data_IF_751901642454
#
_entry.id   IF_751901642454
#
_cell.length_a   1.000
_cell.length_b   1.000
_cell.length_c   1.000
_cell.angle_alpha   90.00
_cell.angle_beta   90.00
_cell.angle_gamma   90.00
#
_symmetry.space_group_name_H-M   'P 1'
#
loop_
_entity.id
_entity.type
_entity.pdbx_description
1 polymer ?
#
# COMPACT_ATOMS: atom_id res chain seq x y z
N UNK A 1 -17.79 -5.29 1.03
CA UNK A 1 -18.27 -6.73 0.60
C UNK A 1 -17.66 -7.79 1.55
N UNK A 2 -18.55 -9.14 1.47
CA UNK A 2 -17.46 -10.07 1.80
C UNK A 2 -17.03 -10.42 1.03
N UNK A 3 -15.46 -10.67 1.80
CA UNK A 3 -14.74 -11.53 1.17
C UNK A 3 -14.73 -13.37 1.02
N UNK A 4 -14.79 -13.68 1.56
CA UNK A 4 -15.23 -14.80 1.52
C UNK A 4 -15.35 -15.78 0.19
N UNK A 5 -14.46 -16.30 -0.65
CA UNK A 5 -14.71 -16.93 -1.51
C UNK A 5 -13.93 -16.01 -3.03
N UNK A 6 -13.77 -14.51 -2.82
CA UNK A 6 -13.72 -13.28 -3.41
C UNK A 6 -11.88 -13.53 -3.81
N UNK A 7 -11.25 -13.16 -4.69
CA UNK A 7 -10.22 -12.77 -5.71
C UNK A 7 -9.66 -11.50 -5.10
N UNK A 8 -8.58 -11.48 -4.36
CA UNK A 8 -7.45 -10.85 -4.13
C UNK A 8 -6.05 -10.74 -4.61
N UNK A 9 -5.94 -9.60 -5.34
CA UNK A 9 -4.27 -9.55 -5.99
C UNK A 9 -3.69 -8.28 -5.07
N UNK A 10 -2.87 -8.32 -4.31
CA UNK A 10 -1.76 -7.94 -3.26
C UNK A 10 -0.36 -7.33 -3.89
N UNK A 11 -0.33 -6.08 -4.42
CA UNK A 11 0.83 -5.90 -5.06
C UNK A 11 1.82 -5.52 -3.69
N UNK A 12 2.71 -5.82 -3.41
CA UNK A 12 4.27 -5.96 -2.50
C UNK A 12 3.48 -6.48 -0.80
N UNK A 13 2.87 -7.63 -1.23
CA UNK A 13 2.61 -8.73 -0.17
C UNK A 13 3.32 -10.07 0.37
N UNK A 14 4.75 -9.58 -0.34
CA UNK A 14 5.95 -10.11 0.45
C UNK A 14 6.19 -9.96 1.54
N UNK A 15 6.45 -8.80 2.21
CA UNK A 15 6.26 -8.11 3.32
C UNK A 15 5.32 -6.77 4.30
N UNK A 16 5.59 -7.04 5.53
CA UNK A 16 5.03 -5.76 6.28
C UNK A 16 3.28 -5.93 5.92
N UNK A 17 2.97 -4.79 6.06
CA UNK A 17 1.44 -4.34 5.68
C UNK A 17 0.92 -5.36 4.21
N UNK A 18 1.36 -5.06 3.24
CA UNK A 18 1.15 -5.95 2.29
C UNK A 18 0.72 -7.22 2.69
N UNK A 19 1.68 -8.04 3.35
CA UNK A 19 2.11 -9.66 3.44
C UNK A 19 0.47 -9.39 4.55
N UNK A 20 1.01 -8.75 5.77
CA UNK A 20 -0.16 -8.41 6.45
C UNK A 20 -1.74 -8.99 6.48
N UNK A 21 -2.26 -8.02 5.50
CA UNK A 21 -3.37 -7.39 4.22
C UNK A 21 -3.28 -9.48 3.53
N UNK A 22 -2.48 -9.47 2.96
CA UNK A 22 -2.58 -10.60 2.44
C UNK A 22 -3.17 -11.79 3.22
N UNK A 23 -2.51 -11.92 4.31
CA UNK A 23 -3.16 -13.18 5.09
C UNK A 23 -4.35 -12.84 6.37
N UNK A 24 -4.72 -11.79 6.50
CA UNK A 24 -5.72 -11.63 7.08
C UNK A 24 -7.46 -12.15 5.69
N UNK A 25 -6.78 -10.99 4.84
CA UNK A 25 -7.62 -11.83 3.50
C UNK A 25 -8.27 -13.02 3.21
N UNK A 26 -6.64 -13.93 3.39
CA UNK A 26 -7.08 -15.37 3.59
C UNK A 26 -7.55 -15.98 4.55
N UNK A 27 -7.36 -15.74 5.65
CA UNK A 27 -7.98 -16.13 6.92
C UNK A 27 -9.35 -15.95 6.48
N UNK A 28 -9.81 -14.88 6.06
CA UNK A 28 -11.51 -14.65 6.07
C UNK A 28 -12.21 -15.41 4.26
N UNK A 29 -11.02 -16.37 4.21
CA UNK A 29 -11.45 -16.94 3.14
C UNK A 29 -11.29 -16.87 1.78
N UNK A 30 -10.32 -15.49 1.36
CA UNK A 30 -10.42 -15.33 -0.16
C UNK A 30 -9.44 -16.07 -0.56
N UNK A 31 -9.28 -15.86 -1.88
CA UNK A 31 -8.50 -16.73 -2.76
C UNK A 31 -7.27 -15.31 -3.05
N UNK A 32 -6.15 -15.42 -2.76
CA UNK A 32 -4.96 -14.26 -2.56
C UNK A 32 -3.98 -14.55 -3.60
N UNK A 33 -3.48 -14.05 -4.55
CA UNK A 33 -2.59 -13.64 -5.53
C UNK A 33 -1.59 -12.54 -4.40
N UNK A 34 -0.47 -12.87 -4.29
CA UNK A 34 0.90 -11.98 -3.86
C UNK A 34 1.67 -12.01 -5.13
N UNK A 35 1.65 -10.05 -5.44
CA UNK A 35 2.61 -9.97 -6.02
C UNK A 35 3.63 -8.96 -5.72
N UNK A 36 5.58 -9.60 -6.15
CA UNK A 36 6.13 -8.32 -5.87
C UNK A 36 7.22 -8.84 -7.14
N UNK A 37 8.09 -7.59 -7.09
CA UNK A 37 8.96 -7.74 -8.27
C UNK A 37 10.33 -9.32 -7.37
N UNK A 38 10.24 -10.13 -6.26
CA UNK A 38 10.79 -11.09 -5.80
C UNK A 38 10.06 -11.96 -4.85
N UNK A 39 9.12 -12.48 -5.07
CA UNK A 39 8.42 -13.42 -4.49
C UNK A 39 8.99 -14.55 -3.42
N UNK A 40 10.49 -14.49 -4.17
CA UNK A 40 11.36 -15.70 -2.65
C UNK A 40 11.51 -14.99 -1.42
N UNK A 41 11.35 -13.75 -1.71
CA UNK A 41 11.47 -13.39 -0.07
C UNK A 41 10.18 -13.50 0.81
N UNK A 42 9.14 -13.20 0.36
CA UNK A 42 8.01 -13.97 1.48
C UNK A 42 8.08 -15.32 2.07
N UNK A 43 9.05 -16.03 1.74
CA UNK A 43 9.09 -17.68 2.19
C UNK A 43 8.02 -18.29 1.90
N UNK A 44 7.99 -19.76 2.55
CA UNK A 44 6.95 -20.47 1.85
C UNK A 44 5.51 -19.80 2.66
N UNK A 45 4.81 -19.26 1.84
CA UNK A 45 3.27 -18.77 2.09
C UNK A 45 2.26 -19.61 1.50
N UNK A 46 1.56 -20.44 2.99
CA UNK A 46 0.68 -21.56 2.95
C UNK A 46 -0.47 -21.42 1.87
N UNK A 47 -0.87 -21.79 1.00
CA UNK A 47 -2.12 -21.79 0.32
C UNK A 47 -2.10 -20.63 -0.50
N UNK A 48 -0.92 -19.56 -0.61
CA UNK A 48 -0.95 -18.19 -1.23
C UNK A 48 -0.30 -17.97 -2.62
N UNK A 49 -0.89 -17.95 -3.92
CA UNK A 49 -0.03 -17.92 -5.07
C UNK A 49 0.58 -16.80 -4.80
N UNK A 50 2.03 -16.77 -5.30
CA UNK A 50 2.65 -15.45 -5.73
C UNK A 50 3.32 -15.52 -7.10
N UNK A 51 3.67 -14.82 -7.60
CA UNK A 51 3.83 -14.01 -8.91
C UNK A 51 4.75 -12.77 -9.01
N UNK A 52 5.75 -13.02 -9.80
CA UNK A 52 6.46 -12.01 -9.95
C UNK A 52 5.98 -10.87 -11.12
N UNK A 53 6.30 -9.62 -10.26
CA UNK A 53 5.79 -8.51 -11.50
C UNK A 53 6.36 -7.31 -10.64
N UNK A 54 7.10 -6.40 -11.68
CA UNK A 54 7.28 -4.85 -11.01
C UNK A 54 6.18 -4.01 -11.47
N UNK A 55 5.84 -3.56 -10.81
CA UNK A 55 4.35 -2.57 -11.03
C UNK A 55 4.67 -1.27 -11.89
N UNK A 56 5.99 -1.30 -12.56
CA UNK A 56 6.81 -0.17 -12.86
C UNK A 56 6.79 -0.76 -14.96
N UNK A 57 6.37 -2.37 -15.18
CA UNK A 57 6.42 -2.87 -16.06
C UNK A 57 5.43 -3.00 -16.64
N UNK A 58 4.67 -1.93 -17.47
CA UNK A 58 3.34 -1.77 -17.99
C UNK A 58 3.02 -3.40 -19.00
N UNK A 59 3.77 -3.65 -19.68
CA UNK A 59 3.68 -5.15 -20.25
C UNK A 59 3.54 -6.24 -19.71
N UNK A 60 4.47 -6.77 -18.25
CA UNK A 60 4.09 -7.41 -17.09
C UNK A 60 2.74 -6.99 -16.95
N UNK A 61 2.25 -6.11 -16.40
CA UNK A 61 1.21 -5.91 -15.23
C UNK A 61 0.16 -5.97 -16.30
N UNK A 62 -0.02 -5.70 -17.89
CA UNK A 62 -1.41 -6.25 -18.51
C UNK A 62 -1.25 -8.11 -18.98
N UNK A 63 -0.53 -8.49 -19.21
CA UNK A 63 -0.32 -9.61 -19.01
C UNK A 63 -0.71 -10.19 -17.48
N UNK A 64 -0.14 -9.94 -16.77
CA UNK A 64 -0.60 -10.29 -15.39
C UNK A 64 -2.27 -10.64 -14.76
N UNK A 65 -2.56 -9.01 -15.01
CA UNK A 65 -4.25 -8.75 -15.15
C UNK A 65 -4.95 -9.66 -15.85
N UNK A 66 -4.44 -10.16 -17.41
CA UNK A 66 -5.65 -10.24 -17.98
C UNK A 66 -5.28 -12.49 -17.74
N UNK A 67 -4.47 -12.41 -17.13
CA UNK A 67 -4.15 -13.87 -16.60
C UNK A 67 -4.79 -13.86 -15.16
N UNK A 68 -4.68 -13.46 -14.53
CA UNK A 68 -5.53 -13.22 -13.24
C UNK A 68 -6.92 -12.96 -13.33
N UNK A 69 -7.70 -12.56 -13.84
CA UNK A 69 -8.72 -12.32 -14.33
C UNK A 69 -10.02 -13.23 -14.38
N UNK A 70 -11.10 -12.41 -14.07
CA UNK A 70 -11.78 -11.80 -13.55
C UNK A 70 -10.94 -11.50 -11.92
N UNK A 71 -11.00 -10.92 -10.67
CA UNK A 71 -10.60 -10.47 -9.48
C UNK A 71 -11.35 -9.03 -8.89
N UNK A 72 -11.90 -9.50 -7.67
CA UNK A 72 -12.31 -8.39 -6.40
C UNK A 72 -11.96 -7.44 -5.89
N UNK A 73 -10.87 -7.92 -5.82
CA UNK A 73 -9.88 -7.08 -4.48
C UNK A 73 -8.86 -6.55 -5.09
N UNK A 74 -8.17 -5.33 -5.46
CA UNK A 74 -6.44 -4.61 -6.06
C UNK A 74 -6.37 -4.04 -4.74
N UNK A 75 -5.40 -4.54 -4.19
CA UNK A 75 -4.30 -3.46 -2.76
C UNK A 75 -2.88 -3.45 -3.52
N UNK A 76 -2.75 -2.01 -3.58
CA UNK A 76 -1.00 -2.13 -3.89
C UNK A 76 -0.56 -1.62 -2.68
N UNK A 77 0.14 -2.00 -1.67
CA UNK A 77 1.37 -1.37 -0.80
C UNK A 77 2.75 -1.66 -1.67
N UNK A 78 2.94 -1.33 -2.77
CA UNK A 78 4.51 -1.63 -3.25
C UNK A 78 5.01 -0.52 -3.40
N UNK A 79 6.34 -0.57 -2.63
CA UNK A 79 7.00 1.10 -2.54
C UNK A 79 7.54 1.33 -3.37
N UNK A 80 7.35 0.97 -4.51
CA UNK A 80 8.34 1.66 -6.14
C UNK A 80 10.09 1.99 -5.66
N UNK A 81 10.70 2.69 -6.47
CA UNK A 81 11.80 2.56 -6.22
C UNK A 81 12.44 3.48 -4.73
N UNK A 82 13.66 4.44 -4.73
CA UNK A 82 14.07 5.18 -3.52
C UNK A 82 13.39 5.68 -3.06
N UNK A 83 13.93 6.33 -1.51
CA UNK A 83 12.89 7.69 -1.05
C UNK A 83 13.66 8.61 -0.53
N UNK A 84 14.00 9.71 -1.04
CA UNK A 84 14.50 10.70 -0.68
C UNK A 84 14.08 10.99 0.13
N UNK A 85 14.64 11.58 1.45
CA UNK A 85 14.75 12.03 2.76
C UNK A 85 16.09 13.24 2.92
N UNK A 86 15.72 13.90 4.16
CA UNK A 86 16.71 15.00 4.26
C UNK A 86 16.15 16.84 4.31
N UNK A 87 17.35 17.17 4.60
CA UNK A 87 16.36 18.71 4.07
C UNK A 87 16.66 19.12 2.76
N UNK A 88 15.36 19.85 2.48
CA UNK A 88 14.43 20.28 1.12
C UNK A 88 15.64 20.85 0.22
N UNK A 89 16.53 21.46 0.53
CA UNK A 89 17.44 22.23 0.01
C UNK A 89 18.75 21.17 -0.68
N UNK A 90 19.04 20.77 0.30
CA UNK A 90 20.65 19.41 0.25
C UNK A 90 19.97 18.10 -0.29
N UNK A 91 18.54 18.28 -0.77
CA UNK A 91 18.12 16.69 -1.20
C UNK A 91 18.39 16.40 -2.35
N UNK A 92 18.77 15.20 -2.79
CA UNK A 92 19.49 14.82 -4.15
C UNK A 92 18.29 14.98 -4.87
N UNK A 93 18.31 16.02 -6.26
CA UNK A 93 16.78 15.76 -7.24
C UNK A 93 16.63 14.60 -8.05
N UNK A 94 17.64 13.80 -8.10
CA UNK A 94 17.12 12.65 -8.83
C UNK A 94 16.76 11.71 -7.25
N UNK A 95 17.31 11.50 -6.11
CA UNK A 95 16.31 10.69 -5.19
C UNK A 95 15.09 11.41 -5.17
N UNK A 96 14.34 12.69 -5.09
CA UNK A 96 13.27 13.33 -5.08
C UNK A 96 12.65 12.76 -5.96
N UNK A 97 13.11 12.76 -7.50
CA UNK A 97 12.00 12.17 -8.65
C UNK A 97 11.79 11.07 -8.87
N UNK A 98 12.82 9.90 -8.21
CA UNK A 98 12.72 8.04 -7.92
C UNK A 98 11.46 8.08 -6.91
N UNK A 99 11.25 8.89 -5.78
CA UNK A 99 10.65 8.77 -5.10
C UNK A 99 9.16 8.80 -5.27
N UNK A 100 8.72 9.36 -6.88
CA UNK A 100 7.14 9.15 -7.70
C UNK A 100 7.50 7.72 -8.03
N UNK A 101 8.35 7.05 -8.31
CA UNK A 101 7.88 5.39 -9.02
C UNK A 101 6.89 5.08 -7.92
N UNK A 102 6.74 4.82 -6.92
CA UNK A 102 5.44 4.33 -5.83
C UNK A 102 4.12 4.82 -6.50
N UNK A 103 4.02 6.45 -6.81
CA UNK A 103 3.15 7.20 -7.53
C UNK A 103 2.22 6.31 -8.87
N UNK A 104 3.73 6.44 -9.99
CA UNK A 104 3.32 5.50 -11.21
C UNK A 104 3.08 4.00 -10.91
N UNK A 105 3.75 3.08 -9.88
CA UNK A 105 3.58 2.06 -9.62
C UNK A 105 2.06 1.68 -9.77
N UNK A 106 1.78 2.73 -8.16
CA UNK A 106 -0.07 3.09 -8.37
C UNK A 106 -1.23 3.35 -9.41
N UNK A 107 -0.55 4.30 -10.05
CA UNK A 107 -1.65 4.25 -11.17
C UNK A 107 -1.47 3.82 -12.24
N UNK A 108 -0.30 2.40 -12.62
CA UNK A 108 -0.05 1.54 -13.51
C UNK A 108 -1.65 0.14 -12.89
N UNK A 109 -0.91 0.13 -11.67
CA UNK A 109 -1.35 -0.78 -11.34
C UNK A 109 -3.29 -0.58 -11.10
N UNK A 110 -3.79 0.64 -11.14
CA UNK A 110 -5.33 0.90 -11.32
C UNK A 110 -5.48 1.24 -12.41
N UNK A 111 -5.01 1.65 -13.70
CA UNK A 111 -4.89 1.76 -15.01
C UNK A 111 -5.18 0.31 -16.15
N UNK A 112 -4.05 -0.48 -15.35
CA UNK A 112 -3.94 -1.83 -16.24
C UNK A 112 -5.23 -2.88 -15.73
N UNK A 113 -5.32 -2.59 -14.04
CA UNK A 113 -6.15 -3.49 -13.73
C UNK A 113 -7.83 -3.17 -13.46
N UNK A 114 -8.12 -2.09 -13.25
CA UNK A 114 -9.66 -1.46 -13.28
C UNK A 114 -10.39 -2.14 -14.20
N UNK A 115 -10.02 -2.76 -15.43
CA UNK A 115 -10.82 -2.97 -16.25
C UNK A 115 -10.89 -4.38 -15.97
N UNK A 116 -9.95 -4.98 -15.35
CA UNK A 116 -10.12 -6.72 -14.93
C UNK A 116 -11.42 -7.05 -13.90
N UNK A 117 -11.34 -5.73 -12.71
CA UNK A 117 -12.11 -5.46 -11.85
C UNK A 117 -13.44 -6.23 -11.64
N UNK A 118 -13.98 -6.81 -11.09
CA UNK A 118 -15.48 -7.42 -11.01
C UNK A 118 -15.96 -5.39 -10.61
N UNK A 119 -17.60 -5.76 -10.93
CA UNK A 119 -18.07 -4.49 -11.54
C UNK A 119 -18.20 -3.71 -10.21
N UNK A 120 -18.64 -4.61 -8.97
CA UNK A 120 -18.34 -4.33 -7.57
C UNK A 120 -17.10 -3.98 -6.58
N UNK A 121 -16.00 -4.46 -7.65
CA UNK A 121 -14.86 -4.64 -7.15
C UNK A 121 -14.35 -3.38 -6.06
N UNK A 122 -13.46 -3.69 -5.86
CA UNK A 122 -12.39 -2.44 -4.57
C UNK A 122 -11.12 -2.45 -4.66
N UNK A 123 -10.39 -1.18 -4.76
CA UNK A 123 -8.94 -0.75 -4.96
C UNK A 123 -8.50 -0.07 -3.85
N UNK A 124 -7.13 -0.75 -3.07
CA UNK A 124 -7.12 0.26 -1.78
C UNK A 124 -5.53 -0.05 -2.07
N UNK A 125 -5.18 1.94 -1.84
CA UNK A 125 -3.60 2.14 -1.94
C UNK A 125 -3.33 2.53 -0.91
N UNK A 126 -2.27 2.36 -0.56
CA UNK A 126 -1.36 2.89 0.53
C UNK A 126 -0.51 3.86 0.73
N UNK A 127 -0.78 4.90 1.35
CA UNK A 127 -0.13 6.46 1.21
C UNK A 127 1.02 6.50 2.35
N UNK A 128 0.66 7.18 3.22
CA UNK A 128 1.63 8.05 4.99
C UNK A 128 1.27 8.88 5.23
N UNK A 129 1.20 8.89 6.52
CA UNK A 129 0.66 10.44 7.20
C UNK A 129 1.42 11.59 6.38
N UNK A 130 2.97 11.26 6.48
CA UNK A 130 3.75 12.71 5.68
C UNK A 130 2.75 13.39 5.27
N UNK A 131 1.37 12.47 3.77
CA UNK A 131 1.35 13.18 3.17
C UNK A 131 0.47 14.67 3.53
N UNK A 132 -0.36 14.25 5.16
CA UNK A 132 -0.79 15.20 5.57
C UNK A 132 -0.28 16.23 6.26
N UNK A 133 0.88 15.86 6.96
CA UNK A 133 1.46 16.32 8.48
C UNK A 133 3.12 16.36 8.23
N UNK A 134 3.83 16.28 7.47
CA UNK A 134 5.54 16.41 6.92
C UNK A 134 6.33 16.68 8.41
N UNK A 135 6.79 16.47 8.66
CA UNK A 135 8.20 17.00 9.23
C UNK A 135 9.68 17.17 8.57
N UNK A 136 10.28 18.22 8.85
CA UNK A 136 11.71 18.39 8.36
C UNK A 136 12.36 17.14 7.46
N UNK A 137 12.56 17.34 6.19
CA UNK A 137 13.31 15.93 5.65
C UNK A 137 11.64 15.13 4.89
N UNK A 138 10.75 15.18 5.01
CA UNK A 138 10.25 14.81 4.64
C UNK A 138 9.08 14.82 3.17
N UNK A 139 10.06 15.99 2.69
CA UNK A 139 8.99 16.97 1.65
C UNK A 139 8.95 15.45 0.42
N UNK A 140 9.87 15.15 -0.03
CA UNK A 140 9.50 13.95 -1.12
C UNK A 140 7.94 12.85 -1.06
N UNK A 141 8.81 12.21 0.49
CA UNK A 141 7.33 11.35 0.69
C UNK A 141 6.43 12.23 0.83
N UNK A 142 6.11 12.83 1.13
CA UNK A 142 4.71 14.27 1.93
C UNK A 142 4.48 14.41 0.06
N UNK A 143 5.11 14.97 -0.64
CA UNK A 143 4.69 14.74 -1.82
C UNK A 143 3.91 13.83 -2.52
N UNK A 144 4.74 12.78 -2.61
CA UNK A 144 4.13 11.31 -2.78
C UNK A 144 2.89 10.92 -2.53
N UNK A 145 2.77 11.15 -0.87
CA UNK A 145 0.98 10.33 -0.34
C UNK A 145 0.48 11.52 -0.69
N UNK A 146 0.32 12.50 -1.07
CA UNK A 146 -0.63 13.64 -1.15
C UNK A 146 -1.07 13.53 -2.94
N UNK A 147 0.05 13.22 -3.25
CA UNK A 147 -0.39 12.62 -4.73
C UNK A 147 -1.29 11.60 -5.10
N UNK A 148 -0.46 10.59 -4.53
CA UNK A 148 -1.85 9.18 -4.24
C UNK A 148 -2.76 9.38 -4.04
N UNK A 149 -3.40 10.30 -2.65
CA UNK A 149 -4.40 10.60 -1.59
C UNK A 149 -5.66 11.31 -2.88
N UNK A 150 -4.72 12.63 -4.09
CA UNK A 150 -5.14 12.89 -4.50
C UNK A 150 -5.81 12.02 -5.84
N UNK A 151 -4.83 11.63 -6.52
CA UNK A 151 -5.24 10.70 -7.25
C UNK A 151 -6.16 9.93 -7.43
N UNK A 152 -6.78 9.25 -5.87
CA UNK A 152 -7.61 8.41 -5.60
C UNK A 152 -9.16 9.21 -5.69
N UNK A 153 -9.27 10.28 -5.64
CA UNK A 153 -10.32 11.33 -5.05
C UNK A 153 -10.46 11.66 -6.50
N UNK A 154 -9.72 12.17 -7.71
CA UNK A 154 -9.84 12.52 -9.09
C UNK A 154 -10.44 10.98 -9.39
N UNK A 155 -9.85 9.56 -9.86
CA UNK A 155 -10.11 8.59 -10.55
C UNK A 155 -11.60 7.92 -9.83
N UNK A 156 -11.98 8.13 -8.58
CA UNK A 156 -13.00 7.56 -7.88
C UNK A 156 -14.61 7.67 -8.85
N UNK A 157 -14.61 8.71 -9.19
CA UNK A 157 -15.93 9.00 -10.24
C UNK A 157 -15.86 8.52 -11.50
N UNK A 158 -15.14 8.49 -12.21
CA UNK A 158 -14.29 8.07 -13.16
C UNK A 158 -14.62 5.88 -13.32
N UNK A 159 -14.22 5.51 -12.46
CA UNK A 159 -14.28 4.05 -12.32
C UNK A 159 -15.68 3.33 -11.69
N UNK A 160 -16.61 4.25 -11.28
CA UNK A 160 -17.58 3.90 -10.48
C UNK A 160 -18.72 3.13 -11.64
N UNK A 161 -19.00 2.03 -11.09
CA UNK A 161 -19.31 1.55 -9.40
C UNK A 161 -18.36 1.05 -8.78
N UNK A 162 -17.42 1.01 -9.75
CA UNK A 162 -15.89 0.39 -8.63
C UNK A 162 -15.16 1.71 -7.44
N UNK A 163 -14.87 0.69 -5.91
CA UNK A 163 -14.75 1.68 -5.41
C UNK A 163 -13.43 1.67 -5.50
N UNK A 164 -12.85 2.65 -4.77
CA UNK A 164 -10.99 3.54 -4.97
C UNK A 164 -11.07 4.06 -3.30
N UNK A 165 -9.61 3.42 -2.81
CA UNK A 165 -9.72 4.58 -1.55
C UNK A 165 -8.18 4.31 -0.73
N UNK A 166 -7.60 4.97 0.05
CA UNK A 166 -6.35 5.00 0.35
C UNK A 166 -6.42 4.86 2.11
N UNK A 167 -5.19 3.86 2.29
CA UNK A 167 -4.85 3.90 3.94
C UNK A 167 -3.62 4.57 4.24
N UNK A 168 -3.62 4.87 4.61
CA UNK A 168 -2.24 6.19 5.66
C UNK A 168 -1.62 5.89 6.51
N UNK A 169 -0.60 5.20 6.79
CA UNK A 169 0.15 4.53 8.01
C UNK A 169 0.87 5.80 8.60
N UNK A 170 0.89 5.95 9.63
CA UNK A 170 1.87 5.98 10.81
C UNK A 170 3.27 5.92 10.41
N UNK A 171 4.36 5.64 11.70
CA UNK A 171 4.88 4.96 12.00
C UNK A 171 4.64 3.48 12.00
N UNK A 172 5.37 2.50 11.62
CA UNK A 172 4.75 1.02 11.09
C UNK A 172 5.90 0.22 11.44
N UNK A 173 6.03 -0.59 12.40
CA UNK A 173 7.53 -1.62 12.67
C UNK A 173 7.21 -2.59 11.44
N UNK A 174 7.94 -2.41 10.56
CA UNK A 174 7.87 -2.96 8.87
C UNK A 174 9.53 -3.69 8.65
N UNK A 175 10.15 -4.46 7.76
CA UNK A 175 11.10 -4.74 6.94
C UNK A 175 11.28 -3.04 6.55
N UNK A 176 11.07 -2.43 6.48
CA UNK A 176 11.46 -1.53 5.68
C UNK A 176 12.46 -0.44 6.61
N UNK A 177 12.63 -0.31 7.99
CA UNK A 177 13.29 -0.14 9.10
C UNK A 177 14.40 -0.71 9.57
N UNK A 178 14.66 -2.19 8.72
CA UNK A 178 15.78 -2.91 8.65
C UNK A 178 15.38 -4.20 9.37
N UNK A 179 16.61 -5.07 9.94
CA UNK A 179 16.31 -5.75 10.36
C UNK A 179 16.16 -5.54 11.95
N UNK A 180 15.35 -6.55 12.65
CA UNK A 180 15.14 -6.61 14.01
C UNK A 180 16.72 -6.29 14.67
N UNK A 181 16.50 -5.42 15.50
CA UNK A 181 17.34 -4.48 16.70
C UNK A 181 16.95 -4.12 17.48
N UNK A 182 17.79 -3.68 18.67
CA UNK A 182 17.87 -3.19 19.77
C UNK A 182 17.99 -1.39 19.08
N UNK A 183 18.62 -0.87 18.35
CA UNK A 183 19.00 -0.07 17.68
C UNK A 183 17.41 0.26 16.75
N UNK A 184 17.02 -0.46 16.11
CA UNK A 184 15.48 0.00 15.39
C UNK A 184 14.52 -0.08 16.28
N UNK A 185 14.23 -0.43 17.67
CA UNK A 185 13.19 -0.40 18.38
C UNK A 185 13.55 1.00 19.35
N UNK A 186 14.96 1.36 19.29
CA UNK A 186 14.93 2.64 20.11
C UNK A 186 14.61 3.82 18.83
N UNK A 187 14.66 3.64 17.63
CA UNK A 187 14.13 4.62 16.91
C UNK A 187 13.04 4.80 16.43
N UNK A 188 12.11 3.43 16.55
CA UNK A 188 10.88 3.66 16.74
C UNK A 188 10.13 4.46 17.51
N UNK A 189 10.66 3.33 18.71
CA UNK A 189 10.13 4.44 20.19
C UNK A 189 10.30 6.15 20.28
N UNK A 190 11.68 6.28 19.58
CA UNK A 190 11.87 8.01 19.15
C UNK A 190 11.08 9.06 18.45
N UNK A 191 10.87 7.65 17.22
CA UNK A 191 9.48 8.50 16.08
C UNK A 191 8.45 8.95 16.41
N UNK A 192 7.93 7.91 17.63
CA UNK A 192 6.39 8.03 18.10
C UNK A 192 6.75 8.55 19.08
N UNK A 193 7.68 8.99 19.96
CA UNK A 193 7.56 9.78 21.33
C UNK A 193 6.21 10.46 21.71
N UNK A 194 5.97 11.31 20.77
CA UNK A 194 4.95 11.97 20.51
C UNK A 194 3.81 12.26 20.11
N UNK A 195 3.54 11.23 19.63
CA UNK A 195 2.04 10.54 19.04
C UNK A 195 1.18 10.64 20.36
N UNK A 196 0.27 10.46 20.23
CA UNK A 196 -1.24 10.04 21.21
C UNK A 196 -0.84 8.68 21.33
N UNK A 197 -0.75 8.06 20.40
CA UNK A 197 -0.63 6.63 21.22
C UNK A 197 1.39 6.41 20.95
N UNK A 198 1.96 6.47 22.11
CA UNK A 198 3.63 6.66 21.54
C UNK A 198 4.45 5.24 21.41
N UNK A 199 3.38 4.15 20.79
CA UNK A 199 4.48 3.18 20.31
C UNK A 199 4.03 3.34 18.31
N UNK A 200 5.00 2.55 18.20
CA UNK A 200 4.87 2.55 16.69
C UNK A 200 3.83 1.22 15.90
N UNK A 201 2.89 1.21 14.87
CA UNK A 201 1.92 0.74 14.74
C UNK A 201 2.57 -0.49 13.99
N UNK A 202 1.34 -2.00 14.26
CA UNK A 202 1.98 -2.92 13.18
C UNK A 202 1.27 -3.05 12.30
N UNK A 203 1.96 -3.99 11.22
CA UNK A 203 1.97 -4.18 9.73
C UNK A 203 -0.09 -4.83 10.23
N UNK A 204 -0.49 -5.45 10.92
CA UNK A 204 -2.13 -6.20 11.21
C UNK A 204 -2.63 -4.89 11.28
N UNK A 205 -2.30 -4.11 12.45
CA UNK A 205 -3.05 -2.63 12.66
C UNK A 205 -3.45 -1.82 11.56
N UNK A 206 -2.52 -1.94 10.29
CA UNK A 206 -2.82 -1.14 8.87
C UNK A 206 -3.60 -2.21 7.60
N UNK A 207 -3.18 -2.99 8.25
CA UNK A 207 -3.74 -4.57 7.10
C UNK A 207 -5.57 -4.50 7.60
N UNK A 208 -5.86 -4.02 8.94
CA UNK A 208 -7.50 -4.26 8.98
C UNK A 208 -7.88 -2.73 9.05
N UNK A 209 -7.71 -1.67 8.94
CA UNK A 209 -7.49 -0.04 7.90
C UNK A 209 -7.66 -0.88 6.71
N UNK A 210 -7.27 -1.60 6.09
CA UNK A 210 -7.36 -2.27 4.33
C UNK A 210 -8.41 -2.85 4.29
N UNK A 211 -9.01 -3.80 5.36
CA UNK A 211 -10.03 -4.54 5.22
C UNK A 211 -11.16 -3.89 5.31
N UNK A 212 -11.16 -2.87 6.65
CA UNK A 212 -12.35 -1.58 7.01
C UNK A 212 -12.24 -1.00 4.83
N UNK A 213 -11.57 -0.73 4.24
CA UNK A 213 -11.63 -0.14 3.18
C UNK A 213 -12.27 -1.15 2.39
N UNK A 214 -11.72 -2.45 2.09
CA UNK A 214 -12.38 -3.63 1.55
C UNK A 214 -13.93 -3.94 2.21
N UNK A 215 -14.34 -3.99 2.77
CA UNK A 215 -15.71 -4.63 3.66
C UNK A 215 -16.40 -3.68 3.84
N UNK A 216 -16.28 -2.35 4.06
CA UNK A 216 -17.43 -1.17 3.61
C UNK A 216 -17.57 -0.65 2.42
N UNK A 217 -18.92 -1.08 2.21
CA UNK A 217 -19.39 -0.72 0.43
C UNK A 217 -20.08 0.57 0.10
N UNK A 218 -19.63 1.16 1.22
CA UNK A 218 -20.22 2.66 1.04
C UNK A 218 -19.32 3.75 1.56
N UNK A 219 -18.27 3.22 1.11
CA UNK A 219 -16.78 3.93 1.33
C UNK A 219 -15.96 3.76 0.00
N UNK A 220 -15.72 4.89 -0.95
CA UNK A 220 -15.26 5.57 -1.62
C UNK A 220 -14.82 6.22 -1.92
N UNK A 221 -13.50 6.79 -3.16
CA UNK A 221 -12.71 8.22 -2.50
C UNK A 221 -12.15 9.00 -1.83
N UNK A 222 -12.06 7.90 -0.54
CA UNK A 222 -11.43 8.93 0.98
C UNK A 222 -10.33 8.08 1.14
N UNK A 223 -9.68 8.60 2.23
CA UNK A 223 -8.71 8.32 2.78
C UNK A 223 -8.32 8.12 4.22
N UNK A 224 -8.69 7.09 5.16
CA UNK A 224 -8.29 6.90 6.57
C UNK A 224 -6.80 6.61 6.80
N UNK A 225 -6.76 7.05 8.37
CA UNK A 225 -5.60 7.40 8.85
C UNK A 225 -5.50 6.53 9.81
N UNK A 226 -4.46 5.55 9.74
CA UNK A 226 -3.97 4.39 10.77
C UNK A 226 -2.71 4.68 11.22
N UNK A 227 -2.52 6.03 11.81
CA UNK A 227 -1.01 6.39 12.15
C UNK A 227 -0.83 6.90 14.16
N UNK A 228 -1.96 6.09 14.34
CA UNK A 228 -1.26 6.34 16.45
C UNK A 228 -1.48 8.15 16.75
N UNK A 229 -2.29 8.86 15.91
CA UNK A 229 -2.59 9.99 16.01
C UNK A 229 -1.39 10.99 16.01
N UNK A 230 -0.71 11.08 14.52
CA UNK A 230 0.42 11.58 13.92
C UNK A 230 0.31 12.86 14.00
N UNK A 231 1.52 13.44 15.07
CA UNK A 231 1.64 14.83 15.00
C UNK A 231 3.03 15.86 14.52
#
# INVERSE_FOLDING_TARGET
>A
MDVNGKKALVFGGTSGIGLAAAEQLKGKGAEVVVISRDPSKAGQLENIKTVACDVRDTDALSKLFENEAPFDILISAATGGSRASGPFLQMDIEGYRNSFDKLWGYTNCVRFGAEHLSEEGTIVLVSGAPARRAKVGQSAIASVGGAVEQFVRAIAPEIAPKRINVVSPGVIDTPMFGPESDQRVKMLEGATAKHLIPRAGTSEEVASGILFMVENDYVTGTTIDVDGGWI
#
